data_IF_501938508121
#
_entry.id   IF_501938508121
#
_cell.length_a   1.000
_cell.length_b   1.000
_cell.length_c   1.000
_cell.angle_alpha   90.00
_cell.angle_beta   90.00
_cell.angle_gamma   90.00
#
_symmetry.space_group_name_H-M   'P 1'
#
loop_
_entity.id
_entity.type
_entity.pdbx_description
1 polymer ?
#
# COMPACT_ATOMS: atom_id res chain seq x y z
N UNK A 1 -2.41 5.29 1.79
CA UNK A 1 -2.61 4.55 0.47
C UNK A 1 -1.12 3.24 0.73
N UNK A 2 -2.28 2.39 -0.43
CA UNK A 2 -1.17 1.30 -0.84
C UNK A 2 -1.24 1.29 -2.15
N UNK A 3 0.05 1.27 -3.28
CA UNK A 3 0.04 1.31 -4.46
C UNK A 3 0.78 -0.06 -5.34
N UNK A 4 0.58 -0.02 -6.69
CA UNK A 4 0.96 -0.76 -7.18
C UNK A 4 2.45 -0.65 -7.77
N UNK A 5 3.43 -1.55 -7.65
CA UNK A 5 4.81 -1.21 -8.42
C UNK A 5 5.65 -2.48 -8.81
N UNK A 6 6.38 -2.21 -9.50
CA UNK A 6 7.18 -3.07 -9.65
C UNK A 6 8.79 -2.37 -10.41
N UNK A 7 9.66 -3.07 -10.18
CA UNK A 7 10.77 -2.68 -11.18
C UNK A 7 10.83 -2.82 -12.46
N UNK A 8 11.65 -1.26 -13.13
CA UNK A 8 11.54 -1.34 -14.46
C UNK A 8 12.45 -2.51 -15.13
N UNK A 9 13.18 -3.24 -14.32
CA UNK A 9 13.73 -4.47 -15.25
C UNK A 9 12.84 -5.90 -15.55
N UNK A 10 11.56 -5.54 -14.58
CA UNK A 10 10.14 -6.74 -14.38
C UNK A 10 9.51 -6.44 -15.74
N UNK A 11 9.28 -4.72 -15.42
CA UNK A 11 8.29 -3.99 -16.87
C UNK A 11 8.79 -4.20 -18.02
N UNK A 12 10.61 -3.80 -18.16
CA UNK A 12 10.92 -3.96 -19.64
C UNK A 12 10.34 -5.72 -20.00
N UNK A 13 10.83 -6.62 -19.16
CA UNK A 13 10.89 -8.02 -19.66
C UNK A 13 9.30 -8.49 -20.08
N UNK A 14 8.41 -8.05 -19.12
CA UNK A 14 6.73 -8.43 -18.49
C UNK A 14 6.26 -7.63 -20.00
N UNK A 15 6.17 -6.56 -20.19
CA UNK A 15 5.63 -5.47 -20.04
C UNK A 15 4.89 -4.64 -18.83
N UNK A 16 4.15 -3.90 -19.10
CA UNK A 16 3.45 -2.55 -18.45
C UNK A 16 1.95 -2.97 -18.37
N UNK A 17 1.32 -3.66 -17.31
CA UNK A 17 -0.44 -3.65 -17.05
C UNK A 17 -0.93 -2.19 -17.58
N UNK A 18 -1.65 -2.14 -18.81
CA UNK A 18 -2.84 -1.46 -18.50
C UNK A 18 -4.22 -0.79 -18.05
N UNK A 19 -4.85 -2.06 -17.49
CA UNK A 19 -5.78 -2.22 -16.72
C UNK A 19 -5.60 -3.22 -15.66
N UNK A 20 -6.56 -2.79 -14.60
CA UNK A 20 -6.78 -4.22 -13.46
C UNK A 20 -6.97 -5.58 -14.04
N UNK A 21 -7.80 -5.75 -15.02
CA UNK A 21 -7.82 -6.79 -15.44
C UNK A 21 -6.83 -7.93 -16.21
N UNK A 22 -5.59 -6.45 -16.39
CA UNK A 22 -4.32 -7.70 -17.15
C UNK A 22 -3.90 -8.10 -15.71
N UNK A 23 -3.94 -8.01 -14.71
CA UNK A 23 -3.11 -8.04 -12.84
C UNK A 23 -2.85 -9.77 -13.42
N UNK A 24 -4.08 -10.51 -13.61
CA UNK A 24 -3.95 -12.31 -13.34
C UNK A 24 -2.70 -12.28 -14.53
N UNK A 25 -2.64 -11.67 -15.22
CA UNK A 25 -1.71 -12.28 -16.15
C UNK A 25 0.04 -11.84 -15.71
N UNK A 26 0.32 -11.15 -15.02
CA UNK A 26 1.50 -10.89 -14.16
C UNK A 26 2.09 -12.02 -13.39
N UNK A 27 3.06 -11.99 -12.91
CA UNK A 27 3.69 -12.30 -11.79
C UNK A 27 3.12 -11.09 -10.41
N UNK A 28 2.52 -11.44 -9.30
CA UNK A 28 2.29 -11.03 -8.40
C UNK A 28 2.81 -11.13 -7.18
N UNK A 29 3.39 -10.51 -5.83
CA UNK A 29 3.65 -10.54 -5.18
C UNK A 29 3.02 -10.51 -3.90
N UNK A 30 2.46 -11.89 -3.14
CA UNK A 30 1.07 -11.51 -2.44
C UNK A 30 1.67 -11.75 -1.25
N UNK A 31 1.34 -10.65 0.22
CA UNK A 31 1.51 -10.34 1.24
C UNK A 31 0.40 -11.45 1.74
N UNK A 32 0.88 -12.41 2.91
CA UNK A 32 -0.15 -13.59 3.64
C UNK A 32 -0.52 -13.03 4.56
N UNK A 33 -1.52 -12.04 4.38
CA UNK A 33 -2.10 -11.15 5.52
C UNK A 33 -3.93 -11.81 6.26
N UNK A 34 -3.16 -12.22 8.06
CA UNK A 34 -4.11 -13.05 8.73
C UNK A 34 -5.55 -13.21 8.27
N UNK A 35 -6.11 -11.91 7.74
CA UNK A 35 -7.68 -11.29 7.87
C UNK A 35 -8.00 -10.84 6.83
N UNK A 36 -7.04 -11.30 5.58
CA UNK A 36 -7.17 -10.93 4.15
C UNK A 36 -7.83 -12.40 3.48
N UNK A 37 -7.89 -12.31 2.48
CA UNK A 37 -8.15 -13.42 1.26
C UNK A 37 -6.92 -12.98 0.74
N UNK A 38 -6.33 -14.60 0.50
CA UNK A 38 -4.87 -15.03 -0.32
C UNK A 38 -5.61 -14.21 -2.00
N UNK A 39 -4.49 -13.39 -2.09
CA UNK A 39 -4.22 -13.20 -3.46
C UNK A 39 -5.42 -12.50 -3.74
N UNK A 40 -6.19 -11.79 -2.69
CA UNK A 40 -7.26 -10.97 -3.24
C UNK A 40 -7.17 -9.76 -3.20
N UNK A 41 -6.38 -8.84 -4.26
CA UNK A 41 -6.51 -7.55 -3.91
C UNK A 41 -7.76 -6.46 -4.48
N UNK A 42 -8.08 -5.61 -3.45
CA UNK A 42 -9.14 -4.71 -3.18
C UNK A 42 -8.57 -3.82 -3.59
N UNK A 43 -9.04 -2.96 -5.15
CA UNK A 43 -8.71 -1.79 -5.30
C UNK A 43 -9.28 -0.40 -6.03
N UNK A 44 -9.49 0.71 -5.51
CA UNK A 44 -10.28 1.75 -6.08
C UNK A 44 -9.95 3.12 -6.81
N UNK A 45 -10.74 3.67 -7.22
CA UNK A 45 -10.43 4.85 -8.10
C UNK A 45 -10.85 5.90 -7.73
N UNK A 46 -11.08 6.03 -6.22
CA UNK A 46 -12.07 7.14 -5.78
C UNK A 46 -13.32 7.43 -6.12
N UNK A 47 -13.74 6.30 -6.64
CA UNK A 47 -15.49 6.18 -7.35
C UNK A 47 -15.83 4.82 -7.20
N UNK A 48 -15.37 3.64 -7.61
CA UNK A 48 -15.46 2.42 -7.59
C UNK A 48 -14.28 1.54 -6.98
N UNK A 49 -15.19 0.50 -6.21
CA UNK A 49 -13.69 -0.28 -5.71
C UNK A 49 -14.11 -1.76 -6.40
N UNK A 50 -12.99 -2.80 -6.69
CA UNK A 50 -12.40 -3.61 -7.29
C UNK A 50 -11.69 -4.70 -7.06
N UNK A 51 -12.16 -6.03 -6.77
CA UNK A 51 -11.41 -6.97 -6.33
C UNK A 51 -11.23 -8.03 -7.50
N UNK A 52 -9.17 -8.20 -7.34
CA UNK A 52 -9.29 -9.04 -8.20
C UNK A 52 -7.96 -9.79 -7.71
N UNK A 53 -8.38 -11.29 -8.29
CA UNK A 53 -7.28 -11.82 -7.96
C UNK A 53 -6.16 -12.50 -8.33
N UNK A 54 -5.05 -12.08 -7.68
CA UNK A 54 -3.86 -12.17 -8.25
C UNK A 54 -2.98 -13.32 -7.89
N UNK A 55 -1.80 -14.02 -8.60
CA UNK A 55 -1.18 -15.29 -8.19
C UNK A 55 -0.05 -14.49 -8.72
N UNK A 56 0.62 -15.58 -8.23
CA UNK A 56 2.44 -15.30 -8.57
C UNK A 56 3.53 -16.21 -7.87
N UNK A 57 4.71 -16.35 -8.33
CA UNK A 57 5.34 -17.81 -7.90
C UNK A 57 5.76 -17.34 -6.22
N UNK A 58 5.92 -16.20 -5.83
CA UNK A 58 6.06 -16.31 -3.82
C UNK A 58 5.35 -15.52 -3.68
N UNK A 59 5.23 -15.92 -2.37
CA UNK A 59 3.98 -15.08 -1.15
C UNK A 59 4.68 -14.87 0.22
N UNK A 60 5.03 -14.23 0.78
CA UNK A 60 5.49 -13.95 2.36
C UNK A 60 4.56 -13.27 3.37
N UNK A 61 4.53 -13.39 4.58
CA UNK A 61 3.59 -13.17 5.38
C UNK A 61 4.25 -11.39 6.48
N UNK A 62 5.53 -11.28 5.54
CA UNK A 62 6.63 -10.40 5.95
C UNK A 62 6.96 -9.50 4.72
N UNK A 63 6.41 -8.14 5.03
CA UNK A 63 6.13 -7.18 4.04
C UNK A 63 7.63 -6.68 3.28
N UNK A 64 8.61 -6.47 4.73
CA UNK A 64 9.82 -6.24 3.70
C UNK A 64 10.80 -7.22 2.78
N UNK A 65 10.24 -8.48 2.83
CA UNK A 65 10.45 -9.83 1.50
C UNK A 65 9.82 -9.55 0.90
N UNK A 66 8.60 -9.16 0.64
CA UNK A 66 7.99 -8.68 -0.59
C UNK A 66 8.09 -7.34 -1.65
N UNK A 67 8.41 -6.35 -0.54
CA UNK A 67 9.46 -5.70 -1.08
C UNK A 67 10.70 -5.82 -1.65
N UNK A 68 11.67 -6.52 -1.18
CA UNK A 68 13.05 -6.86 -1.62
C UNK A 68 12.78 -7.83 -3.13
N UNK A 69 11.76 -8.71 -2.92
CA UNK A 69 11.75 -9.03 -4.12
C UNK A 69 10.64 -8.51 -5.53
N UNK A 70 10.35 -7.33 -4.95
CA UNK A 70 9.77 -6.45 -5.96
C UNK A 70 11.30 -5.40 -6.35
N UNK A 71 12.04 -5.14 -6.03
CA UNK A 71 12.93 -4.58 -6.25
C UNK A 71 14.07 -5.22 -7.26
N UNK A 72 14.02 -6.50 -6.68
CA UNK A 72 14.80 -7.79 -7.29
C UNK A 72 13.89 -8.33 -8.77
N UNK A 73 12.92 -7.51 -9.17
CA UNK A 73 12.33 -7.33 -10.39
C UNK A 73 11.58 -8.84 -10.73
N UNK A 74 11.07 -9.52 -9.80
CA UNK A 74 10.26 -10.52 -9.35
C UNK A 74 9.01 -10.85 -9.67
N UNK A 75 8.12 -9.37 -9.73
CA UNK A 75 7.04 -9.24 -9.93
C UNK A 75 6.34 -7.44 -9.61
N UNK A 76 4.57 -7.86 -9.63
CA UNK A 76 4.54 -6.68 -8.71
C UNK A 76 4.00 -6.97 -7.57
N UNK A 77 4.32 -6.01 -7.14
CA UNK A 77 3.98 -5.69 -5.36
C UNK A 77 3.19 -4.66 -5.11
N UNK A 78 2.00 -4.84 -4.54
CA UNK A 78 0.67 -3.66 -3.45
C UNK A 78 1.85 -3.64 -2.14
N UNK A 79 2.13 -2.08 -2.12
CA UNK A 79 3.23 -1.88 -1.25
C UNK A 79 2.34 -0.41 -0.75
N UNK A 80 2.73 -0.44 0.75
CA UNK A 80 2.07 1.08 1.12
C UNK A 80 3.13 2.21 0.70
N UNK A 81 2.48 3.27 0.44
CA UNK A 81 3.45 4.38 -0.08
C UNK A 81 4.46 4.71 -0.03
N UNK A 82 4.33 4.67 2.00
CA UNK A 82 5.35 5.74 2.85
C UNK A 82 6.86 4.49 2.54
N UNK A 83 6.25 3.81 1.94
CA UNK A 83 7.56 2.43 2.07
C UNK A 83 8.54 2.23 1.08
N UNK A 84 7.89 2.47 -0.40
CA UNK A 84 8.25 2.59 -1.37
C UNK A 84 8.71 3.60 -2.12
N UNK A 85 8.44 5.04 -1.33
CA UNK A 85 8.43 6.54 -2.34
C UNK A 85 9.96 6.85 -2.42
N UNK A 86 10.96 6.41 -1.80
CA UNK A 86 12.00 6.77 -2.32
C UNK A 86 13.01 6.05 -2.73
N UNK A 87 12.29 4.88 -3.28
CA UNK A 87 12.68 3.84 -4.60
C UNK A 87 11.90 4.14 -5.81
N UNK A 88 10.70 4.97 -5.49
CA UNK A 88 9.76 5.68 -6.86
C UNK A 88 10.49 6.88 -7.02
N UNK A 89 10.89 7.86 -6.35
CA UNK A 89 11.54 8.23 -6.59
C UNK A 89 13.32 8.61 -7.42
N UNK A 90 13.57 7.47 -7.19
CA UNK A 90 14.94 7.13 -7.39
C UNK A 90 14.76 6.12 -8.61
N UNK A 91 13.77 5.78 -9.39
CA UNK A 91 13.51 5.23 -10.19
C UNK A 91 13.89 3.67 -9.76
N UNK A 92 13.89 3.38 -9.02
CA UNK A 92 13.68 1.98 -8.91
C UNK A 92 12.98 0.93 -9.16
N UNK A 93 11.99 1.60 -8.78
CA UNK A 93 10.39 1.18 -8.67
C UNK A 93 9.47 1.81 -9.31
N UNK A 94 8.81 1.23 -10.63
CA UNK A 94 7.21 1.99 -10.92
C UNK A 94 6.42 2.38 -10.95
N UNK A 95 5.54 3.31 -10.13
CA UNK A 95 4.02 3.32 -9.66
C UNK A 95 3.45 2.71 -11.05
N UNK A 96 2.39 1.70 -10.70
CA UNK A 96 1.80 1.40 -12.15
C UNK A 96 0.68 1.51 -11.77
N UNK A 97 -0.49 1.72 -12.93
CA UNK A 97 -1.86 1.73 -13.05
C UNK A 97 -2.25 2.87 -11.55
N UNK A 98 -1.31 4.32 -11.39
CA UNK A 98 -1.59 4.96 -10.60
C UNK A 98 -3.01 5.64 -10.35
N UNK A 99 -4.06 5.82 -10.73
CA UNK A 99 -5.31 5.42 -10.42
C UNK A 99 -5.95 4.56 -9.74
N UNK A 100 -5.57 2.91 -9.49
CA UNK A 100 -5.77 2.37 -8.62
C UNK A 100 -4.79 2.38 -7.41
N UNK A 101 -5.39 2.30 -6.23
CA UNK A 101 -5.21 1.98 -4.84
C UNK A 101 -5.89 2.06 -3.88
N UNK A 102 -5.18 1.60 -2.79
CA UNK A 102 -5.61 0.19 -1.53
C UNK A 102 -5.99 1.35 -0.63
N UNK A 103 -6.85 1.90 0.34
CA UNK A 103 -6.94 2.62 1.15
C UNK A 103 -5.97 1.50 2.35
N UNK A 104 -5.13 2.26 3.08
CA UNK A 104 -4.57 1.80 4.00
C UNK A 104 -4.34 2.93 5.23
N UNK A 105 -4.93 2.75 6.25
CA UNK A 105 -5.10 3.93 7.39
C UNK A 105 -3.60 3.41 8.64
N UNK A 106 -2.99 4.00 9.46
CA UNK A 106 -2.47 3.95 9.90
C UNK A 106 -3.29 4.33 10.96
N UNK A 107 -3.14 3.10 12.24
CA UNK A 107 -4.20 3.34 13.34
C UNK A 107 -3.45 3.57 14.83
N UNK A 108 -3.87 4.45 15.79
CA UNK A 108 -3.10 4.13 16.83
C UNK A 108 -4.26 3.62 17.89
N UNK A 109 -3.73 2.47 18.75
CA UNK A 109 -4.53 1.66 19.19
C UNK A 109 -4.04 1.30 20.82
N UNK A 110 -4.50 1.96 21.60
CA UNK A 110 -4.99 2.15 22.98
C UNK A 110 -5.67 1.60 23.71
N UNK A 111 -5.83 1.45 25.07
CA UNK A 111 -6.79 0.76 26.26
C UNK A 111 -7.37 2.36 27.15
N UNK A 112 -9.16 2.12 26.78
CA UNK A 112 -9.47 3.15 26.71
C UNK A 112 -8.79 3.75 28.39
N UNK A 113 -8.85 3.54 29.07
CA UNK A 113 -8.35 3.97 30.13
C UNK A 113 -6.89 5.21 30.06
N UNK A 114 -6.05 4.58 29.14
CA UNK A 114 -5.09 5.29 28.99
C UNK A 114 -5.48 6.19 28.07
N UNK A 115 -6.25 6.74 27.29
CA UNK A 115 -6.61 7.63 26.61
C UNK A 115 -6.67 8.85 27.30
N UNK A 116 -7.04 9.22 28.62
CA UNK A 116 -6.90 10.11 29.71
C UNK A 116 -5.40 10.50 30.25
N UNK A 117 -4.35 10.08 29.98
CA UNK A 117 -3.18 9.78 29.92
C UNK A 117 -2.69 11.08 29.11
N UNK A 118 -1.96 12.27 30.24
CA UNK A 118 -1.28 13.25 29.24
C UNK A 118 -0.16 12.31 28.18
N UNK A 119 0.87 11.16 28.30
CA UNK A 119 1.83 10.89 27.77
C UNK A 119 1.01 10.38 26.82
N UNK A 120 -0.24 9.23 26.52
CA UNK A 120 -0.87 8.78 25.33
C UNK A 120 -0.80 10.15 24.29
N UNK A 121 -1.57 10.82 24.98
CA UNK A 121 -2.00 12.03 24.16
C UNK A 121 -1.00 12.96 23.54
N UNK A 122 -0.06 13.17 23.92
CA UNK A 122 0.89 13.49 23.41
C UNK A 122 1.59 13.04 22.62
N UNK A 123 1.74 11.62 22.55
CA UNK A 123 2.36 10.68 21.53
C UNK A 123 1.59 10.66 20.56
N UNK A 124 0.52 10.43 20.47
CA UNK A 124 -0.45 10.57 18.73
C UNK A 124 -0.52 11.86 18.81
N UNK A 125 -0.89 12.97 19.47
CA UNK A 125 -0.67 14.38 18.36
C UNK A 125 1.09 14.11 18.00
N UNK A 126 1.77 13.76 18.40
CA UNK A 126 3.50 14.24 17.68
C UNK A 126 3.15 13.10 16.47
N UNK A 127 2.46 11.47 16.52
CA UNK A 127 2.64 11.04 15.47
C UNK A 127 1.76 11.22 14.50
N UNK A 128 0.76 11.77 14.97
CA UNK A 128 -0.16 12.85 13.81
C UNK A 128 0.20 14.10 12.75
N UNK A 129 0.84 14.64 13.47
CA UNK A 129 1.36 15.82 13.16
C UNK A 129 2.33 15.40 12.29
N UNK A 130 3.33 14.63 12.75
CA UNK A 130 4.87 13.74 12.13
C UNK A 130 4.38 13.11 10.51
N UNK A 131 2.69 12.04 10.91
CA UNK A 131 2.90 11.61 9.49
C UNK A 131 1.84 12.84 8.30
N UNK A 132 1.36 13.82 9.29
CA UNK A 132 0.38 14.67 8.29
C UNK A 132 1.68 15.29 7.51
N UNK A 133 2.76 16.12 8.18
CA UNK A 133 4.07 16.73 7.33
C UNK A 133 4.64 16.05 6.84
N UNK A 134 4.95 14.64 6.95
CA UNK A 134 5.69 14.03 5.90
C UNK A 134 4.79 12.98 4.83
N UNK A 135 3.49 13.29 5.20
CA UNK A 135 2.86 11.76 4.06
C UNK A 135 1.60 12.29 3.74
N UNK A 136 1.46 13.61 4.60
CA UNK A 136 -0.26 14.21 4.07
C UNK A 136 -0.56 15.10 2.94
N UNK A 137 0.31 15.17 2.28
CA UNK A 137 -0.08 15.81 0.85
C UNK A 137 -0.74 15.11 -0.09
N UNK A 138 -0.47 13.83 0.44
CA UNK A 138 -1.27 12.40 -1.04
C UNK A 138 -2.13 12.44 -0.19
N UNK A 139 -3.12 12.60 1.23
CA UNK A 139 -3.76 11.67 1.73
C UNK A 139 -5.10 12.89 1.24
N UNK A 140 -5.15 14.20 1.16
CA UNK A 140 -6.29 15.24 1.12
C UNK A 140 -6.98 15.33 -0.12
N UNK A 141 -7.15 13.74 -1.07
CA UNK A 141 -7.84 13.98 -1.87
C UNK A 141 -8.96 12.83 -1.92
N UNK A 142 -8.98 12.24 -0.75
CA UNK A 142 -9.88 10.73 -0.29
C UNK A 142 -10.40 11.52 1.09
N UNK A 143 -10.55 12.34 1.92
CA UNK A 143 -11.37 11.91 3.35
C UNK A 143 -12.09 12.96 3.40
N UNK A 144 -13.30 13.29 3.30
CA UNK A 144 -14.83 13.87 3.88
C UNK A 144 -15.24 12.66 5.03
N UNK A 145 -14.35 11.93 5.50
CA UNK A 145 -14.84 11.12 6.79
C UNK A 145 -14.74 11.32 8.17
N UNK A 146 -15.99 11.75 8.41
CA UNK A 146 -16.35 11.87 10.09
C UNK A 146 -16.09 10.96 10.81
N UNK A 147 -15.30 11.96 12.20
CA UNK A 147 -14.92 11.23 13.15
C UNK A 147 -16.44 10.47 13.66
N UNK A 148 -16.74 9.35 13.83
CA UNK A 148 -17.59 8.27 14.57
C UNK A 148 -16.62 8.62 16.04
N UNK A 149 -17.64 9.08 17.39
CA UNK A 149 -17.22 8.91 18.35
C UNK A 149 -17.48 7.28 19.24
#
# INVERSE_FOLDING_TARGET
RRILCASPDFLQRYGTPKALSELPGFACLVIKERDHPFGIWRLHNGTEEQSIKVTGPMASNHGEIVHQWCLDGQGIALRSYWDVKDNIHSGKLVHILPEYFQSANIWAVYVTRLAMSAKVRVSVEFLRRYFNEHYGAENTSANGGTLKR
#
